data_IF_437930598805
#
_entry.id   IF_437930598805
#
_cell.length_a   1.000
_cell.length_b   1.000
_cell.length_c   1.000
_cell.angle_alpha   90.00
_cell.angle_beta   90.00
_cell.angle_gamma   90.00
#
_symmetry.space_group_name_H-M   'P 1'
#
loop_
_entity.id
_entity.type
_entity.pdbx_description
1 polymer ?
#
# COMPACT_ATOMS: atom_id res chain seq x y z
N UNK A 1 -6.51 -13.99 0.63
CA UNK A 1 -5.73 -13.19 -0.28
C UNK A 1 -4.39 -12.67 0.41
N UNK A 2 -3.46 -13.13 -0.57
CA UNK A 2 -1.53 -12.74 0.25
C UNK A 2 -1.56 -11.34 -0.47
N UNK A 3 -1.14 -10.40 0.69
CA UNK A 3 -0.70 -9.39 0.17
C UNK A 3 0.64 -8.57 -0.06
N UNK A 4 1.14 -8.54 -1.22
CA UNK A 4 2.29 -8.56 -1.45
C UNK A 4 3.22 -6.79 -0.92
N UNK A 5 4.14 -7.30 -0.41
CA UNK A 5 4.70 -6.04 0.98
C UNK A 5 5.57 -5.29 0.57
N UNK A 6 5.57 -5.12 -0.90
CA UNK A 6 6.31 -4.17 -1.40
C UNK A 6 5.78 -2.87 -2.40
N UNK A 7 4.47 -3.73 -2.90
CA UNK A 7 3.83 -2.65 -3.52
C UNK A 7 2.49 -2.44 -3.10
N UNK A 8 2.19 -2.86 -2.48
CA UNK A 8 1.09 -2.63 -1.72
C UNK A 8 0.63 -1.33 -0.79
N UNK A 9 1.65 -1.20 -0.49
CA UNK A 9 1.73 -0.15 0.51
C UNK A 9 1.72 1.49 -0.52
N UNK A 10 1.80 1.39 -1.85
CA UNK A 10 1.71 2.51 -2.70
C UNK A 10 0.30 2.43 -3.02
N UNK A 11 -0.22 0.88 -3.34
CA UNK A 11 -1.18 0.92 -4.09
C UNK A 11 -2.71 0.89 -3.21
N UNK A 12 -2.79 0.47 -1.39
CA UNK A 12 -4.00 0.38 -0.95
C UNK A 12 -4.38 1.44 -0.63
N UNK A 13 -3.25 2.70 -0.35
CA UNK A 13 -3.53 4.29 -0.27
C UNK A 13 -4.60 5.05 -1.19
N UNK A 14 -4.62 4.51 -2.44
CA UNK A 14 -4.96 4.89 -3.10
C UNK A 14 -6.05 4.66 -3.72
N UNK A 15 -6.82 3.06 -3.22
CA UNK A 15 -8.03 2.64 -3.21
C UNK A 15 -8.83 3.30 -1.98
N UNK A 16 -8.69 3.45 -1.14
CA UNK A 16 -8.76 4.43 0.28
C UNK A 16 -9.65 5.81 -0.04
N UNK A 17 -8.66 6.92 -0.53
CA UNK A 17 -8.54 8.05 -1.70
C UNK A 17 -9.77 7.62 -2.44
N UNK A 18 -9.81 6.77 -3.12
CA UNK A 18 -10.79 6.55 -4.61
C UNK A 18 -12.52 6.14 -4.03
N UNK A 19 -12.58 5.23 -2.79
CA UNK A 19 -13.46 5.20 -1.91
C UNK A 19 -13.92 6.34 -1.04
N UNK A 20 -13.03 7.32 -0.44
CA UNK A 20 -13.46 8.14 0.09
C UNK A 20 -14.01 9.02 -0.52
N UNK A 21 -13.58 9.43 -1.66
CA UNK A 21 -13.30 10.49 -2.15
C UNK A 21 -15.06 10.50 -2.98
N UNK A 22 -14.92 8.90 -4.00
CA UNK A 22 -16.61 8.50 -4.20
C UNK A 22 -17.31 8.63 -3.27
N UNK A 23 -17.51 8.56 -1.53
CA UNK A 23 -18.31 8.43 -0.51
C UNK A 23 -18.42 9.93 -0.28
N UNK A 24 -17.37 10.73 -0.47
CA UNK A 24 -17.43 12.27 0.24
C UNK A 24 -18.16 12.97 -0.98
N UNK A 25 -18.81 12.29 -2.08
CA UNK A 25 -19.86 13.16 -2.37
C UNK A 25 -21.81 12.53 -2.70
N UNK A 26 -21.87 11.86 -1.36
CA UNK A 26 -23.08 10.64 -1.10
C UNK A 26 -23.77 11.40 0.01
N UNK A 27 -23.10 12.51 0.70
CA UNK A 27 -23.03 12.34 2.31
C UNK A 27 -23.60 14.45 2.08
N UNK A 28 -24.25 14.75 0.67
CA UNK A 28 -25.26 15.81 0.87
C UNK A 28 -26.77 15.70 1.75
N UNK A 29 -26.87 14.40 2.45
CA UNK A 29 -27.69 15.13 3.27
C UNK A 29 -27.60 14.36 4.76
N UNK A 30 -27.34 14.73 5.58
CA UNK A 30 -27.51 14.79 7.17
C UNK A 30 -27.03 15.98 7.84
N UNK A 31 -27.48 16.96 7.97
CA UNK A 31 -26.83 18.22 8.42
C UNK A 31 -27.37 17.42 10.23
N UNK A 32 -26.13 17.32 11.09
CA UNK A 32 -26.20 18.34 12.35
C UNK A 32 -24.77 17.78 13.22
N UNK A 33 -23.59 18.60 12.51
CA UNK A 33 -22.84 18.85 13.86
C UNK A 33 -21.68 19.62 13.51
N UNK A 34 -22.08 21.04 13.00
CA UNK A 34 -21.08 21.97 12.65
C UNK A 34 -20.42 22.58 13.28
N UNK A 35 -19.16 22.57 13.92
CA UNK A 35 -18.09 23.01 15.06
C UNK A 35 -17.09 22.52 14.96
N UNK A 36 -16.20 21.67 14.58
CA UNK A 36 -15.39 21.45 14.30
C UNK A 36 -13.72 21.62 13.03
N UNK A 37 -15.15 22.25 12.08
CA UNK A 37 -14.75 22.09 10.36
C UNK A 37 -13.41 22.21 9.52
N UNK A 38 -12.89 22.61 10.86
CA UNK A 38 -11.03 22.70 9.96
C UNK A 38 -10.62 21.57 9.87
N UNK A 39 -10.58 20.54 10.29
CA UNK A 39 -9.91 19.32 10.38
C UNK A 39 -10.44 17.81 9.88
N UNK A 40 -11.38 18.13 9.30
CA UNK A 40 -12.52 17.32 8.45
C UNK A 40 -12.62 17.44 6.98
N UNK A 41 -11.56 18.25 6.29
CA UNK A 41 -11.24 18.81 4.96
C UNK A 41 -10.81 18.00 4.10
N UNK A 42 -10.95 17.56 2.81
CA UNK A 42 -9.99 16.60 2.05
C UNK A 42 -9.01 16.83 1.60
N UNK A 43 -8.65 18.11 2.14
CA UNK A 43 -6.82 18.65 2.10
C UNK A 43 -5.92 18.01 3.06
N UNK A 44 -6.63 18.08 4.25
CA UNK A 44 -6.19 16.87 5.47
C UNK A 44 -5.98 15.30 5.04
N UNK A 45 -7.16 15.01 4.31
CA UNK A 45 -6.42 13.59 4.23
C UNK A 45 -5.61 13.24 2.76
N UNK A 46 -5.53 14.37 2.20
CA UNK A 46 -4.74 14.62 0.95
C UNK A 46 -2.74 14.91 1.98
N UNK A 47 -2.81 15.75 2.67
CA UNK A 47 -1.78 15.83 3.13
C UNK A 47 -1.45 14.83 3.76
N UNK A 48 -2.51 13.85 4.45
CA UNK A 48 -1.35 12.28 5.17
C UNK A 48 -1.20 12.17 3.83
N UNK A 49 -1.90 11.60 2.83
CA UNK A 49 -1.63 10.61 1.24
C UNK A 49 -0.38 10.96 0.98
N UNK A 50 0.26 12.50 1.03
CA UNK A 50 1.57 12.73 0.55
C UNK A 50 2.70 12.23 0.87
N UNK A 51 2.57 11.53 2.12
CA UNK A 51 3.98 10.73 2.66
C UNK A 51 3.74 9.22 2.12
N UNK A 52 2.60 8.74 1.91
CA UNK A 52 2.44 7.57 1.26
C UNK A 52 2.90 7.68 -0.50
N UNK A 53 2.78 8.80 -0.74
CA UNK A 53 2.19 9.07 -2.37
C UNK A 53 4.37 9.54 -2.86
N UNK A 54 4.72 9.92 -1.74
CA UNK A 54 6.30 10.17 -1.60
C UNK A 54 7.20 9.08 -1.58
N UNK A 55 6.55 8.31 -1.39
CA UNK A 55 7.48 6.54 -1.10
C UNK A 55 6.44 5.85 -2.84
N UNK A 56 5.52 6.10 -2.94
CA UNK A 56 5.51 5.31 -4.35
C UNK A 56 6.23 5.87 -5.77
N UNK A 57 6.04 7.25 -5.48
CA UNK A 57 6.72 8.15 -6.79
C UNK A 57 8.35 7.96 -6.97
N UNK A 58 9.19 7.16 -5.87
CA UNK A 58 10.21 7.47 -5.14
C UNK A 58 10.62 6.24 -5.75
N UNK A 59 11.19 5.63 -6.93
CA UNK A 59 11.65 4.24 -7.43
C UNK A 59 12.98 3.76 -6.17
N UNK A 60 13.83 4.75 -5.59
CA UNK A 60 14.54 4.00 -4.15
C UNK A 60 13.68 3.73 -3.29
N UNK A 61 12.19 4.59 -2.47
CA UNK A 61 11.60 4.04 -1.81
C UNK A 61 10.53 3.20 -1.82
N UNK A 62 10.25 2.91 -2.95
CA UNK A 62 8.92 2.14 -3.19
C UNK A 62 9.99 0.37 -3.43
N UNK A 63 11.12 0.62 -3.48
CA UNK A 63 11.82 -0.83 -3.20
C UNK A 63 13.34 -0.34 -2.33
N UNK A 64 13.30 -0.01 -1.14
CA UNK A 64 14.75 -0.01 -0.33
C UNK A 64 15.21 -1.30 -0.63
N UNK A 65 16.41 -1.06 -1.22
CA UNK A 65 17.73 -1.88 -1.11
C UNK A 65 18.72 -1.85 0.06
N UNK A 66 18.48 -0.73 0.41
CA UNK A 66 19.52 -0.42 2.11
C UNK A 66 18.48 -0.49 3.30
N UNK A 67 19.42 -0.82 4.34
CA UNK A 67 18.80 -0.02 5.16
C UNK A 67 18.07 1.28 5.90
N UNK A 68 18.91 2.47 5.32
CA UNK A 68 18.32 3.82 5.79
C UNK A 68 17.07 4.05 4.90
N UNK A 69 17.61 3.15 3.33
CA UNK A 69 16.24 3.70 2.66
C UNK A 69 14.92 2.97 2.92
N UNK A 70 15.09 1.28 3.81
CA UNK A 70 14.18 1.17 4.13
C UNK A 70 13.79 1.31 5.47
N UNK A 71 14.50 2.61 6.21
CA UNK A 71 14.14 2.66 7.64
C UNK A 71 13.62 3.81 7.45
N UNK A 72 13.63 5.04 5.80
CA UNK A 72 12.72 6.37 5.57
C UNK A 72 11.98 5.81 4.94
N UNK A 73 11.63 4.99 4.33
CA UNK A 73 10.03 4.26 3.58
C UNK A 73 9.27 4.09 5.03
N UNK A 74 9.95 3.20 5.92
CA UNK A 74 8.98 2.96 7.06
C UNK A 74 8.55 4.30 7.60
N UNK A 75 9.49 5.46 8.20
CA UNK A 75 8.88 6.12 8.83
C UNK A 75 7.83 6.82 8.07
N UNK A 76 7.91 7.12 6.59
CA UNK A 76 7.15 8.00 5.85
C UNK A 76 5.60 7.14 6.19
N UNK A 77 5.34 5.95 5.78
CA UNK A 77 4.52 5.11 5.67
C UNK A 77 3.79 5.10 6.90
N UNK A 78 4.64 4.62 8.34
CA UNK A 78 3.74 5.04 9.42
C UNK A 78 3.47 6.14 10.00
N UNK A 79 4.12 7.42 9.53
CA UNK A 79 3.46 8.90 9.71
C UNK A 79 2.38 8.77 8.57
N UNK A 80 1.79 8.48 7.27
CA UNK A 80 0.80 8.58 6.44
C UNK A 80 -0.31 7.57 6.69
N UNK A 81 -0.04 6.70 7.81
CA UNK A 81 -0.50 5.22 8.07
C UNK A 81 -1.41 6.06 9.55
N UNK A 82 -0.56 6.49 10.69
CA UNK A 82 -1.38 7.21 11.84
C UNK A 82 -2.05 8.41 11.37
N UNK A 83 -1.52 9.40 10.42
CA UNK A 83 -2.24 10.37 9.65
C UNK A 83 -3.79 9.83 9.59
N UNK A 84 -3.65 9.32 8.40
CA UNK A 84 -4.62 8.56 8.02
C UNK A 84 -6.00 8.24 8.90
N UNK A 85 -5.14 7.28 10.04
CA UNK A 85 -6.27 6.64 10.85
C UNK A 85 -6.94 7.69 11.59
N UNK A 86 -6.20 9.06 12.30
CA UNK A 86 -6.28 10.35 12.76
C UNK A 86 -7.67 10.39 12.22
N UNK A 87 -7.27 10.64 11.06
CA UNK A 87 -8.35 11.53 10.18
C UNK A 87 -10.06 9.91 10.09
N UNK A 88 -9.69 9.45 10.12
CA UNK A 88 -10.76 8.29 9.43
C UNK A 88 -11.54 8.21 10.57
N UNK A 89 -11.46 8.41 11.96
CA UNK A 89 -11.22 8.40 13.30
C UNK A 89 -12.00 9.19 13.82
N UNK A 90 -12.10 10.54 13.45
CA UNK A 90 -12.85 11.95 13.81
C UNK A 90 -13.46 12.15 12.73
N UNK A 91 -13.68 11.81 11.44
CA UNK A 91 -14.02 11.98 9.83
C UNK A 91 -15.31 11.49 9.26
N UNK A 92 -14.96 10.31 9.49
CA UNK A 92 -15.50 9.07 8.90
C UNK A 92 -16.39 8.33 10.08
N UNK A 93 -17.66 8.05 8.87
CA UNK A 93 -19.33 7.14 10.60
C UNK A 93 -18.13 5.73 10.73
N UNK A 94 -18.46 5.92 11.65
CA UNK A 94 -18.04 4.27 12.13
C UNK A 94 -17.89 2.70 11.52
N UNK A 95 -19.01 2.95 10.72
CA UNK A 95 -19.09 1.86 9.53
C UNK A 95 -18.60 1.81 8.36
N UNK A 96 -18.26 3.06 7.85
CA UNK A 96 -17.35 3.47 6.85
C UNK A 96 -15.80 3.51 7.42
N UNK A 97 -15.20 3.90 8.46
CA UNK A 97 -14.16 3.68 8.81
C UNK A 97 -13.88 1.99 9.31
N UNK A 98 -14.68 1.30 9.78
CA UNK A 98 -14.37 0.13 9.75
C UNK A 98 -14.37 -0.80 8.41
N UNK A 99 -15.10 -0.69 7.44
CA UNK A 99 -15.28 -1.05 6.05
C UNK A 99 -13.45 -0.72 5.77
N UNK A 100 -13.09 0.43 5.68
CA UNK A 100 -11.75 1.30 5.58
C UNK A 100 -10.46 0.08 6.07
N UNK A 101 -10.44 0.03 7.18
CA UNK A 101 -9.87 -0.44 8.43
C UNK A 101 -9.87 -2.04 7.13
N UNK A 102 -10.71 -3.09 7.34
CA UNK A 102 -10.39 -4.05 6.80
C UNK A 102 -10.07 -4.12 5.82
N UNK A 103 -10.04 -3.45 4.72
CA UNK A 103 -9.49 -3.09 3.47
C UNK A 103 -7.90 -3.04 3.70
N UNK A 104 -7.52 -2.29 4.78
CA UNK A 104 -6.36 -2.19 4.59
C UNK A 104 -5.24 -2.77 5.74
N UNK A 105 -5.86 -3.58 6.71
CA UNK A 105 -5.32 -4.19 7.60
C UNK A 105 -4.03 -4.78 7.29
N UNK A 106 -4.00 -5.85 5.94
CA UNK A 106 -3.38 -6.54 5.57
C UNK A 106 -1.94 -6.60 5.14
N UNK A 107 -1.99 -4.75 4.94
CA UNK A 107 -1.40 -3.58 4.41
C UNK A 107 -0.60 -3.28 5.43
N UNK A 108 -0.89 -2.70 6.72
CA UNK A 108 -0.71 -2.63 8.22
C UNK A 108 0.41 -3.39 9.14
N UNK A 109 -0.22 -4.64 9.03
CA UNK A 109 0.15 -5.95 9.22
C UNK A 109 1.83 -6.36 8.84
N UNK A 110 1.81 -5.89 7.07
CA UNK A 110 3.03 -6.17 6.54
C UNK A 110 4.10 -4.96 6.86
N UNK A 111 3.36 -3.64 6.95
CA UNK A 111 4.36 -2.66 7.62
C UNK A 111 4.93 -2.72 8.76
N UNK A 112 3.96 -3.11 10.12
CA UNK A 112 4.63 -3.51 11.11
C UNK A 112 5.52 -4.60 11.02
N UNK A 113 5.30 -5.85 10.70
CA UNK A 113 6.41 -6.72 10.72
C UNK A 113 7.80 -6.64 10.27
N UNK A 114 7.76 -5.54 8.71
CA UNK A 114 9.14 -5.20 7.96
C UNK A 114 9.66 -4.20 8.59
N UNK A 115 8.72 -3.05 9.63
CA UNK A 115 9.01 -2.21 10.24
C UNK A 115 10.07 -2.16 11.51
N UNK A 116 9.52 -3.02 12.13
CA UNK A 116 9.61 -3.10 13.59
C UNK A 116 10.37 -4.46 14.25
N UNK A 117 10.59 -5.45 13.05
CA UNK A 117 11.18 -6.94 13.34
C UNK A 117 12.71 -6.94 12.29
N UNK A 118 13.53 -6.77 13.42
CA UNK A 118 15.00 -6.85 12.52
C UNK A 118 15.10 -8.13 11.79
N UNK A 119 14.81 -9.14 12.56
CA UNK A 119 15.15 -10.46 11.57
C UNK A 119 14.47 -10.49 10.53
N UNK A 120 13.21 -9.75 10.07
CA UNK A 120 12.05 -9.86 9.12
C UNK A 120 12.75 -8.24 7.83
N UNK A 121 13.72 -7.22 8.72
CA UNK A 121 14.25 -6.22 7.86
C UNK A 121 15.49 -7.00 7.13
N UNK A 122 16.06 -7.80 7.92
CA UNK A 122 17.15 -8.09 7.60
C UNK A 122 17.11 -9.08 6.40
N UNK A 123 15.92 -10.23 6.41
CA UNK A 123 15.71 -11.04 5.62
C UNK A 123 14.76 -10.23 4.14
N UNK A 124 14.01 -9.25 4.72
CA UNK A 124 13.68 -8.30 3.76
C UNK A 124 15.15 -7.94 2.39
N UNK A 125 16.21 -7.46 3.13
CA UNK A 125 17.62 -6.94 2.44
C UNK A 125 17.84 -7.76 2.02
N UNK A 126 18.00 -9.06 2.41
CA UNK A 126 18.25 -10.14 1.33
C UNK A 126 17.99 -9.85 -0.44
N UNK A 127 16.77 -10.19 -0.51
CA UNK A 127 16.12 -10.61 -1.21
C UNK A 127 15.53 -8.74 -2.43
N UNK A 128 15.56 -7.92 -1.69
CA UNK A 128 15.27 -6.34 -2.16
C UNK A 128 16.11 -5.97 -3.59
N UNK A 129 16.87 -6.03 -3.27
CA UNK A 129 17.51 -6.11 -5.20
C UNK A 129 17.21 -7.65 -6.16
N UNK A 130 16.64 -7.99 -5.52
CA UNK A 130 15.96 -8.87 -6.36
C UNK A 130 14.55 -8.74 -6.74
N UNK A 131 13.92 -8.40 -5.48
CA UNK A 131 12.03 -7.87 -6.05
C UNK A 131 12.04 -6.44 -7.07
N UNK A 132 13.21 -5.66 -6.43
CA UNK A 132 13.41 -4.32 -7.68
C UNK A 132 13.26 -4.81 -8.76
N UNK A 133 14.70 -5.54 -8.82
CA UNK A 133 14.90 -5.96 -10.56
C UNK A 133 13.64 -6.74 -11.20
N UNK A 134 13.33 -8.08 -10.62
CA UNK A 134 12.07 -8.55 -11.22
C UNK A 134 11.02 -7.91 -11.68
N UNK A 135 10.38 -7.03 -10.61
CA UNK A 135 9.36 -6.21 -10.38
C UNK A 135 9.82 -5.39 -11.70
N UNK A 136 10.64 -4.39 -11.80
CA UNK A 136 10.83 -3.43 -13.21
C UNK A 136 11.25 -3.85 -14.11
N UNK A 137 11.58 -5.49 -14.17
CA UNK A 137 11.70 -6.05 -15.75
C UNK A 137 10.36 -6.48 -15.99
N UNK A 138 9.61 -7.22 -14.87
CA UNK A 138 8.39 -8.15 -15.39
C UNK A 138 7.30 -7.37 -15.31
N UNK A 139 6.85 -6.76 -14.62
CA UNK A 139 5.74 -5.48 -14.54
C UNK A 139 5.66 -4.15 -14.64
N UNK A 140 6.99 -3.58 -15.21
CA UNK A 140 7.06 -2.38 -15.87
C UNK A 140 5.81 -1.75 -15.93
N UNK A 141 5.02 -2.08 -17.05
CA UNK A 141 4.23 -1.80 -18.36
C UNK A 141 2.70 -1.51 -17.34
N UNK A 142 2.61 -3.08 -16.58
CA UNK A 142 1.51 -2.90 -15.71
C UNK A 142 1.54 -1.67 -14.72
N UNK A 143 2.87 -1.62 -14.22
CA UNK A 143 3.09 -0.65 -12.84
C UNK A 143 2.85 1.20 -13.64
N UNK A 144 3.39 1.21 -14.40
CA UNK A 144 3.23 2.62 -15.48
C UNK A 144 1.64 2.89 -15.41
N UNK A 145 0.89 2.09 -16.24
CA UNK A 145 -0.90 1.95 -15.79
C UNK A 145 -1.84 2.19 -14.59
N UNK A 146 -0.94 1.36 -13.96
CA UNK A 146 -1.37 1.68 -12.51
C UNK A 146 -1.12 3.23 -11.98
N UNK A 147 0.45 3.72 -12.38
CA UNK A 147 0.30 4.84 -12.14
C UNK A 147 -0.23 6.01 -12.75
N UNK A 148 -0.50 5.58 -13.92
CA UNK A 148 -1.71 6.65 -15.04
C UNK A 148 -2.70 6.99 -14.09
N UNK A 149 -3.49 5.74 -13.91
CA UNK A 149 -4.57 5.99 -13.52
C UNK A 149 -4.88 6.39 -12.06
N UNK A 150 -3.69 6.62 -11.22
CA UNK A 150 -3.79 6.91 -9.67
C UNK A 150 -4.04 8.42 -10.02
N UNK A 151 -4.20 8.93 -11.30
CA UNK A 151 -3.92 10.47 -11.33
C UNK A 151 -4.78 11.08 -11.92
N UNK A 152 -5.85 10.44 -12.66
CA UNK A 152 -6.84 10.39 -13.32
C UNK A 152 -8.26 11.04 -12.54
N UNK A 153 -9.10 12.20 -12.87
CA UNK A 153 -10.30 12.18 -12.42
C UNK A 153 -11.20 10.86 -12.66
N UNK A 154 -11.93 11.06 -11.25
CA UNK A 154 -12.74 10.18 -11.20
C UNK A 154 -14.21 9.95 -11.73
N UNK A 155 -14.55 8.88 -13.07
CA UNK A 155 -15.53 8.36 -13.35
C UNK A 155 -15.48 6.47 -12.84
N UNK A 156 -16.69 6.22 -12.40
CA UNK A 156 -17.25 4.70 -11.84
C UNK A 156 -16.65 3.93 -12.79
N UNK A 157 -16.15 4.00 -14.06
CA UNK A 157 -15.45 3.19 -15.05
C UNK A 157 -13.82 3.31 -14.58
N UNK A 158 -13.32 4.24 -13.94
CA UNK A 158 -11.91 4.64 -13.47
C UNK A 158 -11.85 3.62 -12.18
N UNK A 159 -12.40 3.73 -11.60
CA UNK A 159 -12.79 2.79 -10.25
C UNK A 159 -12.71 1.25 -10.30
N UNK A 160 -13.03 0.55 -11.39
CA UNK A 160 -13.48 -0.87 -11.78
C UNK A 160 -11.52 -1.17 -12.63
N UNK A 161 -11.26 -0.32 -13.62
CA UNK A 161 -10.20 -0.17 -14.07
C UNK A 161 -8.41 0.21 -13.24
N UNK A 162 -8.96 0.70 -12.30
CA UNK A 162 -8.02 0.64 -11.26
C UNK A 162 -7.95 -0.44 -10.51
N UNK A 163 -9.39 -1.06 -10.31
CA UNK A 163 -9.33 -2.36 -9.23
C UNK A 163 -8.79 -3.56 -10.20
N UNK A 164 -8.92 -3.80 -11.58
CA UNK A 164 -8.58 -4.39 -11.99
C UNK A 164 -6.94 -4.61 -12.28
N UNK A 165 -6.27 -3.24 -12.45
CA UNK A 165 -5.24 -3.04 -13.10
C UNK A 165 -4.25 -3.01 -11.65
N UNK A 166 -4.78 -2.61 -10.43
CA UNK A 166 -4.09 -3.32 -8.99
C UNK A 166 -4.12 -4.87 -8.88
N UNK A 167 -5.08 -5.38 -8.89
CA UNK A 167 -5.24 -6.78 -9.07
C UNK A 167 -3.70 -7.50 -9.90
N UNK A 168 -4.03 -6.99 -10.70
CA UNK A 168 -2.98 -7.38 -11.86
C UNK A 168 -1.56 -6.93 -11.82
N UNK A 169 -1.40 -5.92 -11.02
CA UNK A 169 0.25 -5.36 -10.80
C UNK A 169 0.44 -6.29 -9.37
N UNK A 170 -0.13 -6.96 -8.63
CA UNK A 170 -0.15 -7.72 -7.86
C UNK A 170 0.01 -8.85 -7.94
N UNK A 171 -0.78 -9.55 -8.48
CA UNK A 171 -0.70 -10.92 -9.47
C UNK A 171 1.10 -10.88 -10.09
N UNK A 172 1.34 -10.05 -10.83
CA UNK A 172 2.51 -9.71 -11.85
C UNK A 172 3.81 -10.17 -11.22
N UNK A 173 3.70 -9.37 -10.04
CA UNK A 173 4.71 -9.24 -9.14
C UNK A 173 4.51 -10.55 -8.16
N UNK A 174 4.01 -10.89 -7.89
CA UNK A 174 3.89 -12.08 -6.83
C UNK A 174 4.42 -13.15 -7.78
N UNK A 175 4.00 -13.96 -8.89
CA UNK A 175 4.24 -14.35 -9.84
C UNK A 175 5.91 -14.19 -9.86
N UNK A 176 6.26 -13.11 -10.53
CA UNK A 176 7.74 -12.54 -10.47
C UNK A 176 8.70 -12.60 -9.62
N UNK A 177 8.47 -12.33 -8.05
CA UNK A 177 9.17 -12.70 -7.19
C UNK A 177 9.41 -14.59 -6.70
N UNK A 178 8.19 -14.70 -6.83
CA UNK A 178 8.34 -15.97 -6.59
C UNK A 178 9.35 -17.22 -7.91
N UNK A 179 8.71 -17.02 -9.18
CA UNK A 179 10.06 -17.49 -9.82
C UNK A 179 11.27 -16.88 -9.86
N UNK A 180 11.60 -15.57 -9.76
CA UNK A 180 12.59 -14.90 -10.25
C UNK A 180 13.67 -15.04 -8.96
N UNK A 181 13.27 -14.91 -7.58
CA UNK A 181 13.61 -14.73 -5.95
C UNK A 181 13.06 -15.44 -5.52
N UNK A 182 12.46 -16.48 -5.03
CA UNK A 182 12.30 -17.58 -4.84
C UNK A 182 12.63 -18.97 -4.81
N UNK A 183 12.44 -19.35 -5.96
CA UNK A 183 12.81 -20.73 -6.76
C UNK A 183 14.63 -21.02 -6.99
N UNK A 184 14.94 -19.68 -7.89
CA UNK A 184 16.10 -19.78 -7.66
C UNK A 184 17.45 -19.70 -6.53
N UNK A 185 16.10 -19.36 -5.30
CA UNK A 185 17.20 -19.21 -4.00
C UNK A 185 16.21 -20.56 -3.09
N UNK A 186 15.21 -21.46 -3.86
CA UNK A 186 14.90 -22.50 -2.86
C UNK A 186 15.64 -23.34 -2.35
N UNK A 187 17.00 -23.22 -1.88
CA UNK A 187 18.15 -24.04 -1.29
C UNK A 187 18.27 -23.37 0.04
N UNK A 188 17.61 -22.31 0.57
CA UNK A 188 18.02 -21.49 1.46
C UNK A 188 16.55 -21.47 2.04
N UNK A 189 16.83 -22.42 3.90
CA UNK A 189 15.78 -22.37 4.22
C UNK A 189 15.13 -20.90 4.92
N UNK A 190 15.81 -19.69 4.92
CA UNK A 190 15.99 -18.52 5.25
C UNK A 190 14.88 -17.68 4.22
N UNK A 191 15.26 -18.04 2.83
CA UNK A 191 14.08 -17.95 1.99
C UNK A 191 12.77 -18.39 2.31
N UNK A 192 12.13 -19.66 2.21
CA UNK A 192 10.89 -20.21 2.83
C UNK A 192 10.60 -19.74 3.62
N UNK A 193 11.19 -19.29 4.54
CA UNK A 193 10.46 -18.75 5.93
C UNK A 193 10.00 -17.91 5.59
N UNK A 194 10.82 -16.63 5.61
CA UNK A 194 10.63 -14.92 4.49
C UNK A 194 9.24 -15.16 3.88
N UNK A 195 9.48 -15.84 2.75
CA UNK A 195 8.38 -15.87 1.73
C UNK A 195 7.13 -16.27 2.22
N UNK A 196 7.17 -17.31 3.15
CA UNK A 196 5.93 -17.68 3.68
C UNK A 196 5.52 -17.12 4.81
N UNK A 197 6.38 -16.27 5.38
CA UNK A 197 5.96 -15.07 6.20
C UNK A 197 5.29 -14.19 5.67
N UNK A 198 5.49 -13.74 4.46
CA UNK A 198 5.03 -12.37 3.34
C UNK A 198 4.22 -12.87 3.53
N UNK A 199 4.20 -13.57 2.25
CA UNK A 199 3.16 -13.88 1.61
C UNK A 199 2.05 -15.53 1.28
N UNK A 200 2.53 -16.21 2.66
CA UNK A 200 1.64 -17.49 2.98
C UNK A 200 0.35 -16.77 4.50
N UNK A 201 0.07 -16.04 4.49
CA UNK A 201 -1.01 -15.59 5.12
C UNK A 201 -2.27 -16.24 4.72
N UNK A 202 -2.68 -17.61 4.26
CA UNK A 202 -4.22 -17.79 4.48
C UNK A 202 -4.47 -18.98 5.44
N UNK A 203 -4.37 -18.09 6.96
CA UNK A 203 -5.25 -18.76 7.70
C UNK A 203 -5.99 -17.65 8.67
#
# INVERSE_FOLDING_TARGET
MSPLSASIIAASSLIIILIIYNHSNVDASMNKQRESLSNCKHKKLDQCLQYIISVTNNSRLSFPITYPELQRTCQLLEYGDHCTQNYLDKCMPRSMNKMIWNIINGTRNVLQLICHNLTIQNDYLRYASCFKRTTVKNCWQILNQFRQLSTTNNDDNDIQQFCCIYKSSIECQHRSILNDCYINHHHDDGSIKFFSTIFNRNK
#
